data_IF_935988888495
#
_entry.id   IF_935988888495
#
_cell.length_a   1.000
_cell.length_b   1.000
_cell.length_c   1.000
_cell.angle_alpha   90.00
_cell.angle_beta   90.00
_cell.angle_gamma   90.00
#
_symmetry.space_group_name_H-M   'P 1'
#
loop_
_entity.id
_entity.type
_entity.pdbx_description
1 polymer ?
#
# COMPACT_ATOMS: atom_id res chain seq x y z
N UNK A 1 -15.28 17.52 6.04
CA UNK A 1 -14.30 18.36 6.27
C UNK A 1 -12.96 17.47 5.52
N UNK A 2 -12.45 17.71 4.44
CA UNK A 2 -10.98 17.56 4.43
C UNK A 2 -10.13 17.90 4.81
N UNK A 3 -9.54 17.27 5.94
CA UNK A 3 -7.93 17.86 6.28
C UNK A 3 -6.76 17.96 5.44
N UNK A 4 -7.20 19.26 4.63
CA UNK A 4 -6.20 19.62 3.68
C UNK A 4 -4.63 19.26 4.65
N UNK A 5 -4.26 18.06 3.67
CA UNK A 5 -2.40 17.30 3.60
C UNK A 5 -1.46 18.00 3.14
N UNK A 6 -1.84 19.70 3.01
CA UNK A 6 -0.85 20.51 2.24
C UNK A 6 0.61 20.63 3.13
N UNK A 7 0.84 20.34 3.81
CA UNK A 7 1.95 20.95 4.93
C UNK A 7 2.96 19.76 5.14
N UNK A 8 3.53 18.92 4.16
CA UNK A 8 4.80 18.09 4.61
C UNK A 8 5.78 17.96 3.95
N UNK A 9 6.17 18.83 3.26
CA UNK A 9 7.48 18.76 2.55
C UNK A 9 8.37 17.77 3.20
N UNK A 10 8.21 16.66 3.55
CA UNK A 10 9.49 15.57 3.81
C UNK A 10 11.01 15.98 2.79
N UNK A 11 11.85 15.87 2.89
CA UNK A 11 13.28 16.16 2.19
C UNK A 11 12.95 14.82 1.24
N UNK A 12 13.20 14.31 -0.06
CA UNK A 12 12.97 13.67 -0.95
C UNK A 12 13.79 12.12 -0.22
N UNK A 13 13.23 11.08 0.49
CA UNK A 13 13.78 10.04 1.20
C UNK A 13 14.46 9.14 -0.30
N UNK A 14 13.95 9.50 -1.43
CA UNK A 14 14.90 8.57 -2.38
C UNK A 14 14.99 9.51 -3.45
N UNK A 15 16.49 9.01 -4.17
CA UNK A 15 16.97 9.74 -5.42
C UNK A 15 16.30 9.07 -6.61
N UNK A 16 15.76 9.53 -7.13
CA UNK A 16 14.69 9.07 -8.45
C UNK A 16 16.17 8.91 -9.67
N UNK A 17 16.47 7.72 -9.79
CA UNK A 17 17.20 7.93 -11.27
C UNK A 17 15.64 6.73 -12.03
N UNK A 18 15.40 7.82 -13.50
CA UNK A 18 14.52 7.15 -13.92
C UNK A 18 15.14 6.41 -15.43
N UNK A 19 15.31 5.21 -15.38
CA UNK A 19 15.98 4.77 -16.67
C UNK A 19 14.56 3.51 -17.62
N UNK A 20 15.23 3.66 -18.57
CA UNK A 20 13.86 2.86 -19.46
C UNK A 20 14.92 1.69 -20.00
N UNK A 21 14.44 0.90 -19.75
CA UNK A 21 15.23 -0.62 -20.23
C UNK A 21 14.44 -0.99 -21.63
N UNK A 22 14.75 -0.55 -22.92
CA UNK A 22 13.78 -0.92 -23.86
C UNK A 22 12.43 -0.88 -24.25
N UNK A 23 11.57 -1.62 -23.47
CA UNK A 23 10.18 -1.10 -23.78
C UNK A 23 9.10 -1.19 -22.11
N UNK A 24 10.64 -1.57 -20.56
CA UNK A 24 9.98 -1.07 -19.74
C UNK A 24 10.31 0.09 -19.08
N UNK A 25 9.02 0.84 -19.03
CA UNK A 25 9.53 2.63 -17.94
C UNK A 25 9.53 1.45 -16.80
N UNK A 26 10.78 2.13 -15.76
CA UNK A 26 11.09 1.69 -14.56
C UNK A 26 11.66 3.12 -13.60
N UNK A 27 10.89 3.51 -12.53
CA UNK A 27 11.30 4.37 -11.24
C UNK A 27 12.28 3.46 -10.37
N UNK A 28 13.94 3.32 -10.36
CA UNK A 28 14.16 2.99 -9.25
C UNK A 28 14.64 4.14 -8.02
N UNK A 29 14.43 3.84 -6.89
CA UNK A 29 14.23 4.39 -5.35
C UNK A 29 15.09 3.51 -4.79
N UNK A 30 16.59 4.73 -4.52
CA UNK A 30 16.62 4.17 -3.29
C UNK A 30 17.08 4.92 -2.29
N UNK A 31 16.54 4.30 -0.69
CA UNK A 31 16.23 4.59 0.07
C UNK A 31 17.46 4.17 1.37
N UNK A 32 17.74 4.96 2.38
CA UNK A 32 18.56 5.08 3.39
C UNK A 32 17.72 4.85 4.27
N UNK A 33 17.25 3.64 5.13
CA UNK A 33 16.28 4.14 5.77
C UNK A 33 16.26 4.69 7.09
N UNK A 34 15.64 5.59 7.07
CA UNK A 34 15.05 6.64 7.89
C UNK A 34 13.76 6.24 8.83
N UNK A 35 14.62 6.22 10.06
CA UNK A 35 13.69 6.57 11.33
C UNK A 35 12.55 7.21 11.09
N UNK A 36 12.47 8.43 10.84
CA UNK A 36 11.69 9.33 10.48
C UNK A 36 10.25 8.50 9.51
N UNK A 37 10.74 8.01 8.83
CA UNK A 37 9.83 7.56 7.29
C UNK A 37 9.25 6.35 8.02
N UNK A 38 10.00 5.47 9.21
CA UNK A 38 9.39 4.55 9.97
C UNK A 38 8.16 4.91 10.94
N UNK A 39 8.37 6.31 11.01
CA UNK A 39 7.17 6.78 11.92
C UNK A 39 5.91 7.06 11.58
N UNK A 40 6.32 7.64 9.99
CA UNK A 40 4.90 7.84 9.03
C UNK A 40 4.07 6.65 9.05
N UNK A 41 4.81 5.55 8.68
CA UNK A 41 4.20 4.14 7.86
C UNK A 41 3.37 3.66 9.50
N UNK A 42 4.00 4.00 10.66
CA UNK A 42 3.35 3.25 11.95
C UNK A 42 1.92 4.50 12.29
N UNK A 43 2.23 5.48 11.70
CA UNK A 43 1.00 6.22 11.94
C UNK A 43 -0.17 5.98 10.98
N UNK A 44 0.24 5.40 9.81
CA UNK A 44 -1.01 4.44 8.97
C UNK A 44 -1.39 3.71 9.85
N UNK A 45 -0.67 2.52 9.99
CA UNK A 45 -1.34 1.20 11.09
C UNK A 45 -1.73 1.56 12.02
N UNK A 46 -1.73 2.86 12.78
CA UNK A 46 -2.20 3.53 14.05
C UNK A 46 -3.47 3.85 13.54
N UNK A 47 -3.94 4.44 12.52
CA UNK A 47 -4.86 5.04 11.99
C UNK A 47 -6.29 3.88 11.99
N UNK A 48 -5.55 3.07 11.15
CA UNK A 48 -6.64 1.68 11.42
C UNK A 48 -7.07 1.51 12.49
N UNK A 49 -6.33 1.50 13.62
CA UNK A 49 -6.33 1.38 15.57
C UNK A 49 -7.79 2.40 15.93
N UNK A 50 -7.55 3.48 15.28
CA UNK A 50 -8.66 4.82 15.60
C UNK A 50 -9.97 4.33 15.14
N UNK A 51 -10.09 3.88 13.97
CA UNK A 51 -11.51 3.57 12.70
C UNK A 51 -12.02 2.08 13.60
N UNK A 52 -11.23 1.75 14.44
CA UNK A 52 -12.05 0.61 15.12
C UNK A 52 -12.56 1.28 16.87
N UNK A 53 -12.41 2.68 16.42
CA UNK A 53 -13.58 3.16 17.90
C UNK A 53 -12.98 2.69 19.04
N UNK A 54 -11.50 2.13 19.27
CA UNK A 54 -10.73 1.44 20.30
C UNK A 54 -10.80 2.46 21.76
N UNK A 55 -10.93 3.70 21.68
CA UNK A 55 -11.53 4.74 22.42
C UNK A 55 -12.78 4.68 23.20
N UNK A 56 -13.85 3.80 22.24
CA UNK A 56 -14.95 3.43 23.16
C UNK A 56 -14.92 2.36 23.91
N UNK A 57 -14.42 0.87 23.29
CA UNK A 57 -14.08 -0.06 23.67
C UNK A 57 -13.07 -0.23 25.51
N UNK A 58 -12.37 1.04 24.71
CA UNK A 58 -11.32 1.07 26.40
C UNK A 58 -12.47 1.77 27.67
N UNK A 59 -13.02 2.02 27.19
CA UNK A 59 -14.72 2.67 28.38
C UNK A 59 -14.71 1.29 29.21
N UNK A 60 -14.70 -0.11 28.73
CA UNK A 60 -15.69 -0.91 28.86
C UNK A 60 -14.75 -2.31 29.21
N UNK A 61 -13.78 -2.28 28.59
CA UNK A 61 -12.36 -3.46 28.41
C UNK A 61 -11.13 -2.50 28.67
N UNK A 62 -11.02 -4.10 30.30
CA UNK A 62 -9.66 -4.03 30.61
C UNK A 62 -8.29 -4.11 29.66
N UNK A 63 -7.39 -3.57 29.82
CA UNK A 63 -5.79 -2.85 28.65
C UNK A 63 -5.57 -4.47 28.46
N UNK A 64 -5.14 -4.94 28.95
CA UNK A 64 -5.13 -7.00 28.56
C UNK A 64 -5.45 -7.55 27.68
N UNK A 65 -6.73 -7.00 27.75
CA UNK A 65 -7.64 -7.45 26.18
C UNK A 65 -7.50 -6.66 24.97
N UNK A 66 -7.00 -5.44 25.19
CA UNK A 66 -7.19 -4.65 24.26
C UNK A 66 -5.55 -5.23 23.43
N UNK A 67 -4.39 -5.40 24.08
CA UNK A 67 -3.79 -5.73 23.95
C UNK A 67 -3.18 -7.11 22.88
N UNK A 68 -4.15 -7.80 23.82
CA UNK A 68 -4.52 -9.28 23.03
C UNK A 68 -5.00 -9.05 21.45
N UNK A 69 -6.46 -8.18 21.69
CA UNK A 69 -6.85 -7.94 20.57
C UNK A 69 -6.18 -7.03 18.89
N UNK A 70 -4.90 -6.23 19.77
CA UNK A 70 -4.54 -5.72 18.83
C UNK A 70 -3.63 -6.64 18.14
N UNK A 71 -2.94 -7.76 18.77
CA UNK A 71 -1.95 -8.34 18.84
C UNK A 71 -2.13 -9.52 17.66
N UNK A 72 -3.23 -9.85 17.79
CA UNK A 72 -4.04 -10.92 17.04
C UNK A 72 -4.50 -10.75 16.10
N UNK A 73 -5.93 -9.80 16.06
CA UNK A 73 -6.79 -9.46 15.03
C UNK A 73 -6.37 -7.59 14.63
N UNK A 74 -5.16 -6.71 14.61
CA UNK A 74 -5.20 -5.96 14.22
C UNK A 74 -3.45 -6.08 12.95
N UNK A 75 -2.76 -6.16 13.95
CA UNK A 75 -0.98 -6.46 13.93
C UNK A 75 -0.55 -7.49 13.33
N UNK A 76 -0.30 -7.85 11.88
CA UNK A 76 -0.01 -8.94 11.61
C UNK A 76 0.89 -9.89 12.57
N UNK A 77 1.03 -11.38 13.03
CA UNK A 77 2.67 -11.87 13.15
C UNK A 77 3.75 -11.94 12.48
N UNK A 78 4.90 -11.92 13.16
CA UNK A 78 6.29 -11.99 12.65
C UNK A 78 6.51 -13.52 12.93
N UNK A 79 5.96 -14.29 13.50
CA UNK A 79 6.23 -16.11 13.37
C UNK A 79 6.21 -16.35 11.69
N UNK A 80 7.01 -17.28 11.72
CA UNK A 80 7.74 -17.92 10.17
C UNK A 80 6.67 -18.56 9.87
N UNK A 81 6.58 -18.42 8.06
CA UNK A 81 5.55 -18.89 7.24
C UNK A 81 4.99 -18.15 6.90
N UNK A 82 3.32 -18.09 6.64
CA UNK A 82 2.16 -17.04 6.21
C UNK A 82 2.04 -15.76 6.87
N UNK A 83 2.30 -15.85 8.11
CA UNK A 83 2.07 -14.83 8.89
C UNK A 83 3.74 -13.54 8.32
N UNK A 84 4.30 -14.74 8.21
CA UNK A 84 5.69 -13.52 8.25
C UNK A 84 5.51 -12.59 7.06
N UNK A 85 4.94 -13.39 5.76
CA UNK A 85 5.02 -12.79 4.06
C UNK A 85 3.40 -11.91 4.84
N UNK A 86 2.61 -12.19 5.17
CA UNK A 86 1.79 -10.91 5.56
C UNK A 86 2.59 -9.92 6.47
N UNK A 87 3.16 -10.03 6.91
CA UNK A 87 4.29 -8.92 7.67
C UNK A 87 4.88 -8.11 6.98
N UNK A 88 5.57 -8.72 5.99
CA UNK A 88 6.37 -7.83 4.78
C UNK A 88 5.50 -7.39 3.50
N UNK A 89 4.64 -8.12 3.46
CA UNK A 89 3.51 -7.53 2.41
C UNK A 89 2.79 -6.27 3.13
N UNK A 90 1.98 -6.62 4.14
CA UNK A 90 1.43 -5.12 4.48
C UNK A 90 2.55 -4.12 4.63
N UNK A 91 3.82 -3.77 5.26
CA UNK A 91 4.60 -2.78 5.09
C UNK A 91 4.91 -2.67 3.53
N UNK A 92 4.88 -3.11 2.88
CA UNK A 92 5.18 -2.86 1.34
C UNK A 92 4.24 -2.20 0.37
N UNK A 93 2.57 -2.99 1.06
CA UNK A 93 1.85 -2.15 -0.02
C UNK A 93 1.85 -0.71 1.17
N UNK A 94 1.98 -0.25 2.61
CA UNK A 94 1.53 1.04 3.07
C UNK A 94 2.84 1.94 2.18
N UNK A 95 4.28 1.08 2.45
CA UNK A 95 5.61 2.00 1.65
C UNK A 95 5.40 2.34 0.42
N UNK A 96 4.54 1.34 -0.54
CA UNK A 96 4.52 1.97 -1.92
C UNK A 96 3.21 2.84 -2.03
N UNK A 97 2.21 2.62 -1.17
CA UNK A 97 0.53 3.88 -1.41
C UNK A 97 1.57 5.21 -0.46
N UNK A 98 2.54 5.26 0.01
CA UNK A 98 2.79 6.38 0.49
C UNK A 98 3.71 7.44 -0.15
N UNK A 99 4.48 6.65 -0.78
CA UNK A 99 5.42 6.75 -1.96
C UNK A 99 4.18 7.40 -3.10
N UNK A 100 3.71 6.85 -3.48
CA UNK A 100 2.76 7.85 -4.79
C UNK A 100 1.68 8.78 -3.68
N UNK A 101 1.57 8.63 -2.44
CA UNK A 101 0.94 10.10 -2.01
C UNK A 101 1.91 10.94 -2.09
N UNK A 102 3.27 10.68 -1.37
CA UNK A 102 3.89 12.06 -1.04
C UNK A 102 4.45 12.62 -2.58
N UNK A 103 4.94 11.56 -3.35
CA UNK A 103 5.99 12.11 -5.12
C UNK A 103 5.10 12.31 -5.79
N UNK A 104 3.88 11.90 -6.12
CA UNK A 104 2.73 12.02 -7.36
C UNK A 104 1.52 12.35 -7.02
N UNK A 105 0.90 12.63 -5.72
CA UNK A 105 -0.01 14.09 -5.69
C UNK A 105 -1.37 12.81 -5.31
N UNK A 106 -1.20 11.41 -5.32
CA UNK A 106 -2.39 10.74 -5.10
C UNK A 106 -3.02 10.75 -4.18
N UNK A 107 -4.22 10.22 -3.75
CA UNK A 107 -4.80 9.76 -2.53
C UNK A 107 -5.68 9.05 -2.43
N UNK A 108 -5.72 8.10 -1.11
CA UNK A 108 -6.37 6.72 -0.71
C UNK A 108 -7.12 6.62 -0.58
N UNK A 109 -8.62 6.62 -1.16
CA UNK A 109 -10.00 6.95 -1.01
C UNK A 109 -10.53 6.22 0.50
N UNK A 110 -10.07 4.13 0.17
CA UNK A 110 -10.02 3.70 1.36
C UNK A 110 -9.14 2.93 1.70
N UNK A 111 -8.72 2.65 2.61
CA UNK A 111 -7.81 2.01 3.31
C UNK A 111 -7.81 0.30 3.09
N UNK A 112 -7.64 -0.20 2.15
CA UNK A 112 -7.86 -1.61 2.01
C UNK A 112 -7.38 -2.46 3.46
N UNK A 113 -6.37 -2.40 3.82
CA UNK A 113 -6.26 -3.30 4.88
C UNK A 113 -6.57 -3.66 6.22
N UNK A 114 -7.76 -2.25 6.38
CA UNK A 114 -8.96 -1.79 7.69
C UNK A 114 -9.77 -3.08 7.31
N UNK A 115 -10.09 -3.57 6.12
CA UNK A 115 -11.88 -4.33 6.06
C UNK A 115 -11.33 -5.70 5.57
N UNK A 116 -9.85 -5.75 6.53
CA UNK A 116 -9.56 -7.35 6.25
C UNK A 116 -10.53 -8.33 7.46
N UNK A 117 -10.94 -10.02 6.82
CA UNK A 117 -11.52 -10.79 7.74
C UNK A 117 -10.74 -11.56 8.34
N UNK A 118 -9.26 -11.44 8.36
CA UNK A 118 -8.49 -11.86 9.32
C UNK A 118 -7.47 -10.80 8.88
N UNK A 119 -6.41 -10.79 10.26
CA UNK A 119 -5.00 -10.06 9.68
C UNK A 119 -4.41 -11.60 8.95
N UNK A 120 -4.40 -12.31 8.64
CA UNK A 120 -3.32 -13.41 8.19
C UNK A 120 -3.95 -13.95 6.50
N UNK A 121 -5.17 -13.21 6.28
CA UNK A 121 -5.55 -13.18 4.95
C UNK A 121 -5.48 -12.07 3.55
N UNK A 122 -5.02 -12.59 2.86
CA UNK A 122 -5.02 -11.22 1.94
C UNK A 122 -6.17 -11.26 1.11
N UNK A 123 -6.62 -9.85 1.49
CA UNK A 123 -7.43 -9.32 0.63
C UNK A 123 -7.88 -9.65 -0.91
N UNK A 124 -8.84 -10.10 -1.43
CA UNK A 124 -8.96 -10.34 -2.82
C UNK A 124 -8.84 -8.79 -3.92
N UNK A 125 -8.49 -8.75 -4.68
CA UNK A 125 -8.55 -7.39 -5.53
C UNK A 125 -6.80 -7.18 -5.37
N UNK A 126 -6.43 -6.16 -6.07
CA UNK A 126 -5.03 -5.59 -6.54
C UNK A 126 -4.85 -4.65 -4.82
N UNK A 127 -3.56 -4.83 -4.74
CA UNK A 127 -2.53 -4.44 -3.40
C UNK A 127 -3.06 -3.06 -3.34
N UNK A 128 -2.82 -1.85 -4.12
CA UNK A 128 -3.23 -0.59 -4.34
C UNK A 128 -4.15 -0.58 -4.97
N UNK A 129 -5.03 0.50 -4.66
CA UNK A 129 -5.86 1.43 -5.34
C UNK A 129 -6.09 2.77 -5.07
N UNK A 130 -5.50 4.02 -5.62
CA UNK A 130 -5.13 5.38 -5.57
C UNK A 130 -6.06 5.87 -6.29
N UNK A 131 -6.11 7.22 -6.28
CA UNK A 131 -6.82 8.44 -7.29
C UNK A 131 -5.99 9.61 -7.51
N UNK A 132 -5.71 10.46 -8.41
CA UNK A 132 -5.66 11.46 -9.00
C UNK A 132 -6.63 12.25 -9.07
N UNK A 133 -7.19 13.44 -8.94
CA UNK A 133 -7.85 14.52 -9.58
C UNK A 133 -7.13 15.47 -9.75
N UNK A 134 -6.18 16.19 -9.20
CA UNK A 134 -5.54 17.44 -9.18
C UNK A 134 -4.90 17.54 -10.14
N UNK A 135 -5.01 18.77 -11.27
CA UNK A 135 -4.53 18.78 -12.36
C UNK A 135 -4.74 18.15 -13.41
N UNK A 136 -5.57 17.56 -13.48
CA UNK A 136 -5.91 16.53 -14.22
C UNK A 136 -7.23 16.84 -15.21
N UNK A 137 -7.91 16.25 -16.23
CA UNK A 137 -8.72 16.56 -17.01
C UNK A 137 -9.86 15.93 -16.56
N UNK A 138 -9.52 14.31 -16.67
CA UNK A 138 -10.26 13.23 -15.62
C UNK A 138 -9.59 12.84 -14.67
N UNK A 139 -10.50 12.06 -13.41
CA UNK A 139 -9.70 11.43 -12.47
C UNK A 139 -8.77 9.89 -13.08
N UNK A 140 -7.27 9.89 -12.72
CA UNK A 140 -6.68 8.88 -12.59
C UNK A 140 -6.83 7.37 -11.68
N UNK A 141 -6.71 6.50 -11.78
CA UNK A 141 -7.15 5.62 -10.93
C UNK A 141 -6.16 4.70 -11.53
N UNK A 142 -4.90 4.46 -10.03
CA UNK A 142 -3.53 3.86 -10.17
C UNK A 142 -3.87 2.19 -9.57
N UNK A 143 -3.90 1.40 -10.48
CA UNK A 143 -4.13 -0.18 -9.66
C UNK A 143 -2.56 -0.57 -9.31
N UNK A 144 -2.05 -0.82 -8.69
CA UNK A 144 -0.90 -1.14 -8.01
C UNK A 144 -0.87 -2.76 -7.52
N UNK A 145 0.27 -3.49 -7.89
CA UNK A 145 0.92 -4.75 -7.02
C UNK A 145 2.04 -4.74 -6.31
N UNK A 146 1.97 -4.67 -5.12
CA UNK A 146 3.49 -4.79 -4.14
C UNK A 146 4.26 -6.41 -4.38
N UNK A 147 5.19 -6.49 -4.46
CA UNK A 147 6.43 -7.54 -4.25
C UNK A 147 7.11 -6.99 -2.99
N UNK A 148 7.67 -7.44 -2.00
CA UNK A 148 7.94 -7.03 -0.87
C UNK A 148 8.98 -8.60 -0.95
N UNK A 149 10.50 -8.10 -0.48
CA UNK A 149 11.54 -9.26 -0.24
C UNK A 149 12.99 -8.59 0.27
N UNK A 150 12.63 -9.00 1.47
CA UNK A 150 13.50 -8.85 2.56
C UNK A 150 14.60 -9.74 2.87
N UNK A 151 14.84 -10.48 1.88
CA UNK A 151 15.87 -11.99 1.68
C UNK A 151 16.10 -12.33 0.66
N UNK A 152 16.65 -13.40 -0.07
CA UNK A 152 17.25 -14.12 -1.27
C UNK A 152 16.29 -13.54 -2.46
N UNK A 153 17.01 -13.14 -3.43
CA UNK A 153 16.28 -12.23 -4.43
C UNK A 153 15.36 -13.79 -5.13
N UNK A 154 14.44 -13.32 -5.82
CA UNK A 154 13.82 -14.03 -7.03
C UNK A 154 13.45 -13.69 -8.05
N UNK A 155 14.05 -13.99 -8.68
CA UNK A 155 14.50 -13.48 -10.46
C UNK A 155 13.06 -13.11 -11.07
N UNK A 156 12.15 -14.18 -10.95
CA UNK A 156 10.78 -14.60 -11.09
C UNK A 156 9.77 -13.17 -11.01
N UNK A 157 10.43 -12.93 -9.99
CA UNK A 157 9.61 -11.60 -8.99
C UNK A 157 8.53 -10.37 -9.92
N UNK A 158 9.53 -9.96 -10.88
CA UNK A 158 8.84 -9.31 -11.71
C UNK A 158 7.40 -10.00 -12.36
N UNK A 159 7.64 -10.85 -13.37
CA UNK A 159 7.44 -11.64 -13.96
C UNK A 159 5.35 -12.07 -12.96
N UNK A 160 6.16 -12.59 -12.08
CA UNK A 160 4.64 -13.03 -10.97
C UNK A 160 3.75 -11.33 -10.55
N UNK A 161 4.37 -10.55 -10.27
CA UNK A 161 4.21 -9.15 -10.16
C UNK A 161 2.75 -8.84 -11.42
N UNK A 162 3.45 -8.75 -12.73
CA UNK A 162 2.86 -8.81 -13.47
C UNK A 162 1.47 -9.25 -14.06
N UNK A 163 1.32 -10.91 -13.42
CA UNK A 163 0.47 -11.90 -13.85
C UNK A 163 0.06 -11.92 -13.00
N UNK A 164 0.09 -10.90 -11.59
CA UNK A 164 -0.85 -11.17 -10.49
C UNK A 164 -2.17 -9.78 -11.22
N UNK A 165 -1.27 -8.62 -11.83
CA UNK A 165 -2.30 -7.26 -12.11
C UNK A 165 -2.71 -8.04 -13.29
N UNK A 166 -2.31 -8.89 -14.35
CA UNK A 166 -3.01 -9.33 -15.38
C UNK A 166 -4.48 -10.35 -14.87
N UNK A 167 -3.94 -11.06 -14.22
CA UNK A 167 -5.14 -11.73 -13.27
C UNK A 167 -6.30 -11.33 -12.27
N UNK A 168 -5.89 -9.58 -12.18
CA UNK A 168 -6.87 -9.07 -11.28
C UNK A 168 -7.70 -7.74 -12.55
N UNK A 169 -6.99 -7.10 -13.22
CA UNK A 169 -7.43 -6.65 -14.05
C UNK A 169 -8.77 -6.96 -14.81
N UNK A 170 -9.25 -7.67 -15.57
CA UNK A 170 -10.64 -8.30 -15.44
C UNK A 170 -11.93 -8.20 -14.18
N UNK A 171 -11.24 -8.31 -13.16
CA UNK A 171 -12.59 -8.26 -11.92
C UNK A 171 -12.33 -6.43 -10.88
N UNK A 172 -11.42 -5.60 -11.53
CA UNK A 172 -10.94 -4.65 -10.61
C UNK A 172 -11.92 -3.24 -10.73
N UNK A 173 -12.11 -2.98 -12.14
CA UNK A 173 -13.29 -1.81 -11.92
C UNK A 173 -13.95 -2.25 -11.01
N UNK A 174 -15.14 -3.04 -11.76
CA UNK A 174 -16.51 -3.54 -11.13
C UNK A 174 -16.48 -3.27 -9.30
N UNK A 175 -15.46 -4.44 -9.18
CA UNK A 175 -15.31 -4.63 -8.00
C UNK A 175 -14.78 -3.69 -6.56
N UNK A 176 -13.89 -2.91 -7.42
CA UNK A 176 -13.32 -2.74 -6.57
C UNK A 176 -14.18 -0.74 -6.20
N UNK A 177 -14.57 -0.47 -7.12
CA UNK A 177 -15.37 0.64 -7.51
C UNK A 177 -16.62 0.75 -6.10
N UNK A 178 -17.25 -0.38 -6.40
CA UNK A 178 -18.26 -1.07 -5.72
C UNK A 178 -18.25 -1.15 -4.22
N UNK A 179 -16.95 -1.59 -3.69
CA UNK A 179 -16.32 -1.44 -2.40
C UNK A 179 -15.78 -0.48 -2.23
N UNK A 180 -15.86 0.34 -3.02
CA UNK A 180 -15.20 1.82 -2.10
C UNK A 180 -16.85 2.18 -1.88
N UNK A 181 -17.76 2.26 -3.01
CA UNK A 181 -18.86 3.22 -2.55
C UNK A 181 -19.49 2.43 -1.27
N UNK A 182 -19.47 0.95 -1.08
CA UNK A 182 -19.97 0.16 0.13
C UNK A 182 -19.74 1.10 1.25
N UNK A 183 -18.79 0.76 1.57
CA UNK A 183 -17.44 1.46 2.99
C UNK A 183 -18.01 3.10 2.67
N UNK A 184 -17.73 3.63 1.68
CA UNK A 184 -18.06 5.05 1.93
C UNK A 184 -19.84 5.31 2.27
N UNK A 185 -20.40 5.07 1.93
CA UNK A 185 -21.75 5.23 2.49
C UNK A 185 -22.05 4.59 3.53
N UNK A 186 -21.59 3.44 4.00
CA UNK A 186 -21.72 3.19 4.88
C UNK A 186 -21.16 4.11 6.75
N UNK A 187 -20.00 5.11 6.22
CA UNK A 187 -19.05 5.67 6.42
C UNK A 187 -20.05 6.87 6.53
N UNK A 188 -20.67 7.11 5.98
CA UNK A 188 -22.26 8.03 6.02
C UNK A 188 -21.22 9.78 5.14
N UNK A 189 -20.06 9.22 4.68
CA UNK A 189 -19.18 10.26 3.12
C UNK A 189 -19.75 10.26 2.09
N UNK A 190 -21.25 10.57 1.89
CA UNK A 190 -21.83 10.86 0.87
C UNK A 190 -21.40 10.75 -0.49
N UNK A 191 -20.90 12.31 -0.34
CA UNK A 191 -19.82 12.95 -1.44
C UNK A 191 -18.80 12.50 -2.22
N UNK A 192 -18.18 11.66 -1.57
CA UNK A 192 -17.28 11.09 -1.57
C UNK A 192 -17.39 9.60 -2.31
N UNK A 193 -18.80 8.73 -1.66
CA UNK A 193 -19.56 7.69 -2.31
C UNK A 193 -20.16 7.78 -3.68
N UNK A 194 -20.80 9.14 -3.64
CA UNK A 194 -21.34 9.34 -4.69
C UNK A 194 -20.50 9.57 -6.19
N UNK A 195 -19.18 10.13 -5.78
CA UNK A 195 -18.08 10.28 -7.07
C UNK A 195 -17.46 8.79 -7.15
N UNK A 196 -17.65 8.00 -6.70
CA UNK A 196 -17.47 6.50 -6.72
C UNK A 196 -18.32 6.03 -7.29
N UNK A 197 -19.43 6.05 -7.26
CA UNK A 197 -20.45 5.99 -8.05
C UNK A 197 -20.56 5.91 -9.39
N UNK A 198 -20.37 7.42 -9.71
CA UNK A 198 -20.11 7.69 -11.09
C UNK A 198 -18.95 7.60 -11.58
N UNK A 199 -18.27 6.77 -11.55
CA UNK A 199 -17.14 6.30 -11.64
C UNK A 199 -17.40 5.37 -12.24
N UNK A 200 -17.93 4.27 -11.41
CA UNK A 200 -18.64 2.90 -11.46
C UNK A 200 -19.66 3.06 -12.19
N UNK A 201 -20.41 3.79 -12.81
CA UNK A 201 -21.36 3.57 -13.81
C UNK A 201 -21.43 4.24 -15.10
N UNK A 202 -19.98 4.64 -15.27
CA UNK A 202 -19.04 5.50 -15.94
C UNK A 202 -19.95 6.88 -16.66
N UNK A 203 -20.57 7.37 -15.52
CA UNK A 203 -20.88 8.78 -15.96
C UNK A 203 -20.10 9.64 -15.37
N UNK A 204 -18.64 9.54 -14.76
CA UNK A 204 -17.80 10.19 -15.03
C UNK A 204 -16.80 9.30 -15.99
N UNK A 205 -15.97 9.74 -16.78
CA UNK A 205 -14.50 8.99 -17.51
C UNK A 205 -13.29 9.58 -16.78
N UNK A 206 -12.33 8.01 -16.56
CA UNK A 206 -11.04 8.55 -16.12
C UNK A 206 -10.31 7.51 -16.50
N UNK A 207 -9.32 8.08 -16.79
CA UNK A 207 -7.93 6.86 -16.74
C UNK A 207 -7.89 6.07 -15.79
N UNK A 208 -6.76 5.24 -16.59
CA UNK A 208 -6.40 4.13 -15.94
C UNK A 208 -4.61 3.91 -15.69
N UNK A 209 -3.71 3.47 -15.10
CA UNK A 209 -2.92 3.56 -14.93
C UNK A 209 -2.40 1.79 -13.96
N UNK A 210 -1.70 0.95 -14.47
CA UNK A 210 -0.91 -0.09 -13.65
C UNK A 210 0.40 -0.19 -13.27
N UNK A 211 0.77 -0.56 -11.93
CA UNK A 211 2.39 -0.33 -11.37
C UNK A 211 2.64 -1.19 -10.25
N UNK A 212 3.70 -1.97 -10.68
CA UNK A 212 4.24 -2.80 -10.49
C UNK A 212 5.21 -2.31 -9.44
N UNK A 213 5.24 -2.30 -8.03
CA UNK A 213 6.07 -2.37 -6.95
C UNK A 213 7.05 -3.49 -6.78
N UNK A 214 8.75 -3.19 -6.66
CA UNK A 214 9.25 -4.37 -6.14
C UNK A 214 10.29 -3.56 -5.39
N UNK A 215 9.94 -3.90 -3.90
CA UNK A 215 10.47 -3.41 -2.55
C UNK A 215 11.49 -4.51 -1.87
N UNK A 216 12.40 -4.06 -2.51
CA UNK A 216 13.82 -5.12 -2.28
C UNK A 216 14.87 -4.92 -0.92
N UNK A 217 15.45 -5.80 -0.63
CA UNK A 217 16.90 -5.75 0.40
C UNK A 217 18.27 -5.37 -0.78
N UNK A 218 18.31 -4.05 -0.38
CA UNK A 218 19.46 -3.78 -1.57
C UNK A 218 20.65 -4.88 -1.49
N UNK A 219 21.01 -4.95 -0.84
CA UNK A 219 22.28 -6.17 -0.51
C UNK A 219 21.77 -7.34 -1.64
N UNK A 220 20.70 -7.56 -1.45
CA UNK A 220 20.48 -9.23 -2.32
C UNK A 220 19.60 -8.71 -3.45
N UNK A 221 19.44 -7.70 -4.04
CA UNK A 221 18.86 -7.05 -5.38
C UNK A 221 19.83 -7.48 -6.36
N UNK A 222 19.01 -8.26 -7.56
CA UNK A 222 19.56 -8.71 -9.04
C UNK A 222 18.70 -7.95 -10.19
N UNK A 223 19.47 -7.25 -10.81
CA UNK A 223 19.05 -6.71 -12.51
C UNK A 223 18.25 -8.17 -13.44
N UNK A 224 18.86 -8.83 -12.70
CA UNK A 224 17.99 -10.14 -13.66
C UNK A 224 16.58 -10.05 -13.22
N UNK A 225 15.86 -9.63 -12.40
CA UNK A 225 14.52 -9.39 -12.22
C UNK A 225 13.94 -8.49 -13.42
N UNK A 226 14.15 -7.61 -13.81
CA UNK A 226 14.09 -6.14 -14.65
C UNK A 226 14.43 -7.28 -15.68
N UNK A 227 15.20 -7.29 -16.26
CA UNK A 227 15.75 -8.04 -17.42
C UNK A 227 14.65 -9.43 -18.11
N UNK A 228 15.05 -9.97 -17.06
CA UNK A 228 13.41 -11.05 -16.87
C UNK A 228 12.28 -10.88 -17.59
N UNK A 229 11.71 -9.40 -16.63
CA UNK A 229 10.69 -9.25 -16.60
C UNK A 229 10.29 -8.42 -18.11
N UNK A 230 11.69 -7.81 -18.98
CA UNK A 230 11.79 -6.91 -20.21
C UNK A 230 11.62 -8.01 -21.44
N UNK A 231 12.21 -8.91 -20.87
CA UNK A 231 12.08 -10.22 -22.23
C UNK A 231 10.96 -11.22 -22.42
N UNK A 232 10.26 -10.67 -21.07
CA UNK A 232 8.45 -11.65 -20.97
C UNK A 232 7.63 -10.65 -21.96
N UNK A 233 6.49 -11.44 -22.38
CA UNK A 233 5.14 -10.57 -23.01
C UNK A 233 4.29 -10.40 -22.42
N UNK A 234 4.79 -8.62 -21.99
CA UNK A 234 3.52 -8.20 -20.99
C UNK A 234 2.57 -8.04 -21.72
N UNK A 235 1.07 -8.15 -21.07
CA UNK A 235 -0.03 -7.92 -21.76
C UNK A 235 -0.25 -6.63 -22.14
N UNK A 236 -1.21 -6.60 -22.83
CA UNK A 236 -1.32 -5.37 -23.87
C UNK A 236 -3.09 -4.66 -22.86
N UNK A 237 -3.04 -5.46 -22.06
CA UNK A 237 -4.26 -5.17 -21.23
C UNK A 237 -3.99 -4.31 -20.24
N UNK A 238 -2.97 -4.07 -19.74
CA UNK A 238 -2.26 -3.08 -19.03
C UNK A 238 -1.78 -1.91 -19.16
N UNK A 239 -2.74 -1.32 -19.33
CA UNK A 239 -2.78 0.38 -19.97
C UNK A 239 -1.75 0.86 -19.64
N UNK A 240 -0.95 1.63 -19.85
CA UNK A 240 0.39 2.83 -19.29
C UNK A 240 0.60 1.86 -17.99
N UNK A 241 1.83 0.72 -18.29
CA UNK A 241 1.95 -0.20 -17.22
C UNK A 241 3.50 0.44 -16.92
N UNK A 242 4.03 0.32 -15.81
CA UNK A 242 5.07 0.98 -15.13
C UNK A 242 5.45 0.49 -13.93
N UNK A 243 6.97 0.35 -13.51
CA UNK A 243 7.79 -0.63 -12.38
C UNK A 243 8.28 0.97 -11.37
N UNK A 244 7.85 0.02 -10.50
CA UNK A 244 8.71 1.34 -9.34
C UNK A 244 9.69 0.49 -8.24
N UNK A 245 10.54 0.16 -8.39
CA UNK A 245 12.02 -0.23 -7.60
C UNK A 245 12.40 -0.18 -6.96
N UNK A 246 12.22 -0.06 -5.31
CA UNK A 246 12.77 0.53 -4.47
C UNK A 246 13.33 -0.11 -3.85
N UNK A 247 14.93 0.04 -3.56
CA UNK A 247 15.84 -0.49 -3.21
C UNK A 247 15.87 0.08 -1.58
N UNK A 248 16.14 -0.62 -0.38
CA UNK A 248 16.10 -0.35 0.51
C UNK A 248 17.11 -1.20 1.42
N UNK A 249 18.17 -0.58 2.41
CA UNK A 249 19.47 -1.41 2.82
C UNK A 249 18.67 -1.74 4.53
N UNK A 250 19.57 -2.77 4.92
CA UNK A 250 18.94 -3.45 6.13
C UNK A 250 16.85 -3.06 5.86
N UNK A 251 16.24 -3.88 5.31
CA UNK A 251 14.49 -3.78 4.95
C UNK A 251 13.99 -4.89 5.70
N UNK A 252 14.61 -5.31 5.92
CA UNK A 252 14.26 -6.88 7.33
C UNK A 252 14.15 -5.80 8.75
N UNK A 253 15.48 -4.85 9.14
CA UNK A 253 15.44 -3.83 10.10
C UNK A 253 14.43 -3.32 10.42
N UNK A 254 14.27 -2.63 8.95
CA UNK A 254 12.85 -1.48 8.77
C UNK A 254 11.78 -1.73 9.15
N UNK A 255 11.32 -3.02 8.44
CA UNK A 255 10.21 -3.59 8.87
C UNK A 255 9.95 -4.36 10.29
N UNK A 256 10.81 -4.81 10.96
CA UNK A 256 10.69 -5.15 12.53
C UNK A 256 10.68 -3.55 13.70
N UNK A 257 11.33 -3.00 13.05
CA UNK A 257 11.19 -1.30 13.87
C UNK A 257 10.13 -0.61 13.39
N UNK A 258 9.64 -0.86 12.42
CA UNK A 258 8.63 0.08 12.14
C UNK A 258 7.00 -0.79 12.68
N UNK A 259 7.08 -1.88 13.36
CA UNK A 259 6.59 -2.23 13.43
C UNK A 259 6.11 -2.60 15.55
N UNK A 260 7.59 -2.29 15.89
CA UNK A 260 7.93 -2.39 16.81
C UNK A 260 7.11 -0.68 17.34
N UNK A 261 7.56 0.22 16.87
CA UNK A 261 7.42 1.50 16.59
C UNK A 261 5.74 1.85 16.58
N UNK A 262 4.87 0.88 15.75
CA UNK A 262 3.48 1.08 16.40
C UNK A 262 2.89 0.30 17.26
N UNK A 263 3.35 -0.58 17.38
CA UNK A 263 3.40 -1.08 19.12
C UNK A 263 3.25 -0.11 19.90
N UNK A 264 4.74 0.48 20.29
CA UNK A 264 4.69 1.12 21.55
C UNK A 264 3.75 2.63 21.31
N UNK A 265 3.61 3.21 20.25
CA UNK A 265 2.22 4.19 20.14
C UNK A 265 1.25 3.63 20.63
N UNK A 266 0.29 2.63 20.31
CA UNK A 266 -0.76 1.57 20.57
C UNK A 266 -0.68 1.70 22.25
N UNK A 267 0.49 0.99 22.96
CA UNK A 267 0.77 1.12 24.46
C UNK A 267 0.79 2.23 25.01
N UNK A 268 1.13 3.47 24.59
CA UNK A 268 1.09 4.95 24.83
C UNK A 268 -0.36 5.01 24.71
N UNK A 269 -0.95 4.95 23.59
CA UNK A 269 -2.48 5.08 24.07
C UNK A 269 -3.03 4.46 24.67
N UNK A 270 -3.25 3.29 24.95
CA UNK A 270 -3.65 2.57 26.10
C UNK A 270 -3.64 3.14 27.01
N UNK A 271 -1.95 3.61 27.72
CA UNK A 271 -2.02 4.42 28.69
C UNK A 271 -2.39 5.48 29.43
N UNK A 272 -2.61 6.55 28.34
CA UNK A 272 -2.71 7.85 28.30
C UNK A 272 -3.67 8.36 27.97
N UNK A 273 -5.07 7.07 27.33
CA UNK A 273 -6.24 8.21 27.37
C UNK A 273 -7.21 7.03 27.97
#
# INVERSE_FOLDING_TARGET
MVRDITECSSPNLFDPEDTILNNLSYHLLIGHGDPEMIKRECILLLKDLEALELDKIKSFVEESIIKDYVNEQILPSNKPGFQLSTWVGNFGEVLASQILIDSEGFWFPIYKLRYREKTSWAMKLTDLCLIKTNGLSKPLICYGEVKTKSSTCDIQLGIKGHDSLVRDDALQDPEILKFFCTVLYSAQKYEEGEFFSKLRLQIIDYDKEYRLFLIHEKSTWKEDVLSNLNSYELSSSLINFSVTVVLVEQLRKLIDESYSRAWKSVEGWIKNG
#
